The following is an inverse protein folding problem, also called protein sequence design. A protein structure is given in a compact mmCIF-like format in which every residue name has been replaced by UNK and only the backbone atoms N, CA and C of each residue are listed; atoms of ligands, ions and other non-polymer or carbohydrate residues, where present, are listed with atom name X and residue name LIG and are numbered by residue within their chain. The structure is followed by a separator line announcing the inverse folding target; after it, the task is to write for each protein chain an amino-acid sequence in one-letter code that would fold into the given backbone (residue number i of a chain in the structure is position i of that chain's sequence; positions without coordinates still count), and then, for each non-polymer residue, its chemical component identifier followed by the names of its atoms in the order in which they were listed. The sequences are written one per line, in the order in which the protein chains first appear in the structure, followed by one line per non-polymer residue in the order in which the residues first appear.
data_IF_982544342469
#
_entry.id   IF_982544342469
#
_cell.length_a   1.000
_cell.length_b   1.000
_cell.length_c   1.000
_cell.angle_alpha   90.00
_cell.angle_beta   90.00
_cell.angle_gamma   90.00
#
_symmetry.space_group_name_H-M   'P 1'
#
loop_
_entity.id
_entity.type
_entity.pdbx_description
1 polymer ?
#
# COMPACT_ATOMS: atom_id res chain seq x y z
N UNK A 1 -36.37 -4.35 -47.09
CA UNK A 1 -35.52 -5.27 -45.64
C UNK A 1 -34.65 -4.41 -45.65
N UNK A 2 -34.20 -3.75 -44.43
CA UNK A 2 -33.15 -3.10 -43.69
C UNK A 2 -32.61 -3.93 -42.73
N UNK A 3 -31.59 -5.05 -43.47
CA UNK A 3 -30.63 -5.29 -42.35
C UNK A 3 -30.35 -4.51 -41.36
N UNK A 4 -30.23 -4.58 -40.30
CA UNK A 4 -29.81 -4.23 -38.86
C UNK A 4 -28.59 -4.70 -38.91
N UNK A 5 -27.51 -4.47 -39.16
CA UNK A 5 -26.02 -4.63 -39.31
C UNK A 5 -25.88 -4.08 -38.04
N UNK A 6 -25.98 -5.38 -36.83
CA UNK A 6 -25.53 -5.49 -35.41
C UNK A 6 -23.84 -4.80 -35.59
N UNK A 7 -23.80 -4.40 -35.75
CA UNK A 7 -21.96 -3.80 -35.28
C UNK A 7 -21.63 -4.71 -33.62
N UNK A 8 -20.65 -5.65 -34.09
CA UNK A 8 -20.24 -6.62 -33.25
C UNK A 8 -19.40 -5.26 -32.22
N UNK A 9 -19.81 -5.33 -31.16
CA UNK A 9 -19.35 -4.21 -30.07
C UNK A 9 -17.42 -4.90 -29.75
N UNK A 10 -16.94 -4.30 -30.84
CA UNK A 10 -15.20 -4.92 -30.82
C UNK A 10 -14.76 -4.14 -29.59
N UNK A 11 -14.44 -4.73 -28.29
CA UNK A 11 -13.75 -4.12 -27.39
C UNK A 11 -12.29 -4.51 -28.55
N UNK A 12 -11.78 -3.10 -28.98
CA UNK A 12 -10.43 -3.25 -29.13
C UNK A 12 -9.92 -3.13 -27.76
N UNK A 13 -9.13 -4.31 -27.67
CA UNK A 13 -8.21 -4.06 -26.55
C UNK A 13 -6.67 -3.08 -27.38
N UNK A 14 -7.30 -1.72 -27.00
CA UNK A 14 -6.57 -1.08 -27.90
C UNK A 14 -4.91 -0.94 -27.72
N UNK A 15 -4.40 -0.44 -28.37
CA UNK A 15 -3.14 -0.04 -28.91
C UNK A 15 -2.24 0.24 -27.98
N UNK A 16 -0.62 -0.87 -27.52
CA UNK A 16 -0.06 -0.79 -26.69
C UNK A 16 0.37 1.19 -26.25
N UNK A 17 0.13 1.00 -24.87
CA UNK A 17 -0.12 2.73 -24.16
C UNK A 17 1.54 3.58 -24.65
N UNK A 18 1.11 4.26 -25.15
CA UNK A 18 2.43 5.40 -25.51
C UNK A 18 3.53 5.61 -24.39
N UNK A 19 4.76 5.75 -24.50
CA UNK A 19 5.68 5.95 -22.91
C UNK A 19 5.03 6.51 -22.28
N UNK A 20 4.32 8.35 -23.50
CA UNK A 20 3.64 9.04 -22.66
C UNK A 20 2.53 8.67 -21.45
N UNK A 21 1.67 8.18 -22.30
CA UNK A 21 0.48 7.26 -21.53
C UNK A 21 0.88 6.44 -19.72
N UNK A 22 1.89 5.94 -20.68
CA UNK A 22 2.28 5.10 -19.11
C UNK A 22 3.51 6.07 -18.24
N UNK A 23 3.85 6.75 -18.25
CA UNK A 23 4.39 8.13 -17.40
C UNK A 23 3.65 8.80 -16.79
N UNK A 24 2.25 9.21 -17.63
CA UNK A 24 1.11 9.94 -17.17
C UNK A 24 0.57 9.12 -16.16
N UNK A 25 0.22 7.81 -16.44
CA UNK A 25 -0.38 6.94 -15.33
C UNK A 25 0.71 6.36 -14.00
N UNK A 26 1.51 6.29 -14.61
CA UNK A 26 3.04 6.01 -13.11
C UNK A 26 2.91 7.47 -12.16
N UNK A 27 2.80 8.96 -12.48
CA UNK A 27 2.37 9.68 -11.60
C UNK A 27 1.39 9.78 -11.07
N UNK A 28 0.06 9.51 -11.82
CA UNK A 28 -1.04 10.03 -11.39
C UNK A 28 -1.29 8.57 -10.18
N UNK A 29 -0.54 7.35 -10.56
CA UNK A 29 -0.71 6.60 -9.51
C UNK A 29 0.12 6.93 -8.28
N UNK A 30 1.18 7.12 -8.22
CA UNK A 30 1.92 7.54 -7.08
C UNK A 30 0.87 9.14 -6.71
N UNK A 31 0.51 9.91 -7.37
CA UNK A 31 0.14 10.58 -6.66
C UNK A 31 -1.68 10.43 -5.49
N UNK A 32 -2.00 9.32 -6.31
CA UNK A 32 -3.25 8.93 -5.19
C UNK A 32 -2.40 8.22 -4.29
N UNK A 33 -1.95 6.79 -4.36
CA UNK A 33 -0.76 5.99 -3.35
C UNK A 33 -0.57 7.21 -1.82
N UNK A 34 -0.09 8.45 -2.29
CA UNK A 34 0.53 9.69 -1.18
C UNK A 34 -0.97 9.82 -0.92
N UNK A 35 -1.96 10.44 -1.37
CA UNK A 35 -3.32 10.85 -0.84
C UNK A 35 -3.90 9.95 -0.24
N UNK A 36 -3.78 8.96 -0.49
CA UNK A 36 -4.12 7.49 0.02
C UNK A 36 -3.81 7.39 1.33
N UNK A 37 -2.22 7.57 1.57
CA UNK A 37 -1.48 7.44 3.11
C UNK A 37 -1.85 8.19 3.56
N UNK A 38 -1.91 9.53 3.21
CA UNK A 38 -2.30 10.91 4.17
C UNK A 38 -3.73 10.73 4.28
N UNK A 39 -4.48 10.33 4.11
CA UNK A 39 -6.25 10.37 4.28
C UNK A 39 -6.17 8.63 5.28
N UNK A 40 -4.93 7.60 4.98
CA UNK A 40 -5.10 7.05 6.23
C UNK A 40 -4.65 7.16 7.37
N UNK A 41 -3.52 8.24 7.53
CA UNK A 41 -3.19 8.52 8.34
C UNK A 41 -4.42 9.70 9.01
N UNK A 42 -5.35 9.96 8.56
CA UNK A 42 -6.31 10.53 9.41
C UNK A 42 -7.39 9.90 9.50
N UNK A 43 -7.64 9.02 8.92
CA UNK A 43 -8.44 7.45 9.73
C UNK A 43 -7.76 7.12 10.94
N UNK A 44 -6.55 7.01 10.86
CA UNK A 44 -5.55 6.56 12.53
C UNK A 44 -5.43 7.88 12.79
N UNK A 45 -5.88 9.05 13.34
CA UNK A 45 -6.08 9.92 14.45
C UNK A 45 -7.18 9.61 15.02
N UNK A 46 -8.65 9.09 14.09
CA UNK A 46 -9.64 8.79 14.84
C UNK A 46 -9.92 7.73 15.49
N UNK A 47 -9.23 6.73 14.78
CA UNK A 47 -8.96 5.34 15.80
C UNK A 47 -8.34 6.18 17.07
N UNK A 48 -7.07 6.73 16.97
CA UNK A 48 -6.42 7.34 18.20
C UNK A 48 -7.31 8.20 19.19
N UNK A 49 -8.21 8.96 18.55
CA UNK A 49 -8.65 9.54 19.24
C UNK A 49 -10.21 8.74 19.80
N UNK A 50 -10.60 7.76 19.57
CA UNK A 50 -11.69 6.71 19.87
C UNK A 50 -11.12 6.27 21.07
N UNK A 51 -9.27 5.58 21.71
CA UNK A 51 -9.02 4.49 22.19
C UNK A 51 -8.88 5.52 23.36
N UNK A 52 -8.52 7.03 23.05
CA UNK A 52 -8.27 7.62 24.57
C UNK A 52 -9.50 8.58 25.16
N UNK A 53 -10.17 8.04 24.71
CA UNK A 53 -12.16 8.84 25.04
C UNK A 53 -12.18 10.15 24.65
N UNK A 54 -11.36 10.68 23.29
CA UNK A 54 -11.81 12.50 22.74
C UNK A 54 -12.54 11.97 22.00
N UNK A 55 -13.25 13.11 22.13
CA UNK A 55 -14.44 13.97 21.08
C UNK A 55 -13.73 13.49 19.71
N UNK A 56 -14.49 12.97 18.26
CA UNK A 56 -13.94 13.17 17.38
C UNK A 56 -15.47 13.54 16.31
N UNK A 57 -14.62 14.03 15.39
CA UNK A 57 -15.63 14.10 14.33
C UNK A 57 -15.25 13.82 12.47
N UNK A 58 -16.12 13.14 11.97
CA UNK A 58 -15.48 12.85 11.16
C UNK A 58 -14.67 13.79 10.03
N UNK A 59 -15.10 14.95 9.96
CA UNK A 59 -14.08 16.11 9.29
C UNK A 59 -12.75 16.10 10.04
N UNK A 60 -12.17 15.40 10.94
CA UNK A 60 -11.01 15.39 11.52
C UNK A 60 -10.00 14.57 10.86
N UNK A 61 -10.67 13.35 9.54
CA UNK A 61 -9.75 12.70 8.53
C UNK A 61 -8.87 13.91 7.37
N UNK A 62 -9.72 14.71 7.39
CA UNK A 62 -8.84 16.04 6.44
C UNK A 62 -7.56 17.28 7.59
N UNK A 63 -7.58 16.79 9.01
CA UNK A 63 -6.41 17.21 9.92
C UNK A 63 -5.51 17.54 9.36
N UNK A 64 -4.59 16.03 8.94
CA UNK A 64 -3.46 15.95 8.16
C UNK A 64 -3.14 16.74 6.98
N UNK A 65 -4.40 17.12 5.81
CA UNK A 65 -4.34 18.67 5.33
C UNK A 65 -4.17 19.58 5.43
N UNK A 66 -4.74 19.90 6.72
CA UNK A 66 -4.27 21.22 6.81
C UNK A 66 -3.15 21.68 7.63
N UNK A 67 -3.36 20.72 8.90
CA UNK A 67 -1.58 20.61 10.04
C UNK A 67 -0.22 20.07 9.40
N UNK A 68 0.52 20.55 9.47
CA UNK A 68 1.90 20.02 8.95
C UNK A 68 1.56 19.12 7.73
N UNK A 69 1.14 19.15 6.77
CA UNK A 69 0.66 18.58 5.91
C UNK A 69 2.00 18.18 4.60
N UNK A 70 3.52 19.33 4.75
CA UNK A 70 4.34 18.84 4.35
C UNK A 70 4.85 17.35 4.93
N UNK A 71 4.72 17.00 6.18
CA UNK A 71 5.76 15.80 6.67
C UNK A 71 4.61 14.98 6.58
N UNK A 72 3.48 14.84 6.18
CA UNK A 72 2.65 13.59 6.13
C UNK A 72 3.19 13.14 4.35
N UNK A 73 3.13 14.11 3.46
CA UNK A 73 3.33 13.66 2.51
C UNK A 73 4.84 13.12 2.25
N UNK A 74 6.25 13.63 2.71
CA UNK A 74 7.23 13.31 2.85
C UNK A 74 7.20 11.95 3.48
N UNK A 75 6.40 11.79 4.37
CA UNK A 75 6.80 10.41 5.28
C UNK A 75 6.04 9.56 4.03
N UNK A 76 4.58 9.74 3.72
CA UNK A 76 3.64 8.83 2.78
C UNK A 76 4.75 8.69 1.43
N UNK A 77 5.90 9.13 0.83
CA UNK A 77 6.57 9.43 -0.66
C UNK A 77 7.70 8.51 -0.08
N UNK A 78 8.13 8.78 1.24
CA UNK A 78 9.47 8.44 1.49
C UNK A 78 8.86 6.73 1.92
N UNK A 79 7.83 6.13 2.10
CA UNK A 79 7.23 4.71 2.73
C UNK A 79 7.30 4.43 1.21
N UNK A 80 6.17 4.86 0.28
CA UNK A 80 6.26 4.46 -1.05
C UNK A 80 7.62 3.82 -1.64
N UNK A 81 8.38 4.84 -1.59
CA UNK A 81 10.00 4.53 -1.99
C UNK A 81 10.28 3.32 -1.82
N UNK A 82 10.09 3.05 -0.48
CA UNK A 82 10.97 1.90 0.32
C UNK A 82 10.26 0.87 -0.16
N UNK A 83 8.62 0.79 -0.67
CA UNK A 83 7.58 -0.35 -1.31
C UNK A 83 8.56 -0.52 -2.92
N UNK A 84 8.60 0.65 -3.02
CA UNK A 84 9.02 0.73 -4.83
C UNK A 84 10.17 -0.07 -5.30
N UNK A 85 11.50 0.48 -3.98
CA UNK A 85 12.23 -0.32 -3.96
C UNK A 85 12.53 -1.91 -3.88
N UNK A 86 11.65 -1.71 -2.70
CA UNK A 86 11.71 -4.08 -2.33
C UNK A 86 11.15 -4.76 -3.82
N UNK A 87 10.59 -3.79 -4.41
CA UNK A 87 9.80 -4.03 -5.94
C UNK A 87 11.04 -4.38 -7.12
N UNK A 88 12.09 -4.12 -7.33
CA UNK A 88 13.07 -4.20 -8.21
C UNK A 88 13.10 -5.40 -7.94
N UNK A 89 13.62 -6.38 -7.19
CA UNK A 89 14.01 -7.77 -7.58
C UNK A 89 12.94 -8.36 -8.43
N UNK A 90 11.73 -8.60 -7.69
CA UNK A 90 10.94 -9.27 -8.77
C UNK A 90 10.50 -8.53 -10.18
N UNK A 91 10.77 -6.82 -10.47
CA UNK A 91 10.44 -6.64 -11.60
C UNK A 91 11.78 -7.56 -12.49
N UNK A 92 13.20 -7.27 -12.07
CA UNK A 92 14.50 -8.30 -13.01
C UNK A 92 14.47 -9.31 -12.87
N UNK A 93 14.13 -10.56 -12.24
CA UNK A 93 13.56 -11.57 -12.22
C UNK A 93 12.43 -12.13 -13.05
N UNK A 94 11.44 -11.38 -13.24
CA UNK A 94 10.18 -11.23 -14.25
C UNK A 94 10.64 -10.87 -15.64
N UNK A 95 11.29 -9.98 -15.58
CA UNK A 95 11.98 -9.12 -17.00
C UNK A 95 12.95 -10.05 -17.93
N UNK A 96 13.93 -10.74 -17.19
CA UNK A 96 15.03 -11.27 -16.72
C UNK A 96 14.27 -13.14 -18.08
N UNK A 97 13.12 -13.21 -17.05
CA UNK A 97 12.32 -14.35 -17.62
C UNK A 97 11.51 -14.51 -18.75
N UNK A 98 11.14 -13.27 -19.10
CA UNK A 98 10.82 -12.88 -20.00
C UNK A 98 11.43 -13.02 -21.26
N UNK A 99 12.86 -12.11 -21.42
CA UNK A 99 13.70 -12.32 -22.36
C UNK A 99 14.10 -13.56 -22.53
N UNK A 100 14.71 -14.71 -21.75
CA UNK A 100 14.94 -16.06 -21.81
C UNK A 100 14.04 -17.12 -21.99
N UNK A 101 12.48 -16.40 -22.52
CA UNK A 101 11.48 -17.15 -23.19
C UNK A 101 10.91 -18.51 -22.51
N UNK A 102 11.22 -18.00 -21.14
CA UNK A 102 10.75 -18.68 -19.90
C UNK A 102 11.46 -19.64 -19.86
N UNK A 103 12.42 -20.09 -20.16
CA UNK A 103 13.14 -21.01 -19.87
C UNK A 103 13.72 -21.72 -18.16
N UNK A 104 13.45 -23.20 -18.06
CA UNK A 104 13.58 -23.25 -16.37
C UNK A 104 14.61 -22.77 -15.56
N UNK A 105 15.32 -22.54 -16.13
CA UNK A 105 16.29 -21.43 -15.33
C UNK A 105 15.72 -20.01 -14.64
N UNK A 106 15.36 -19.53 -15.80
CA UNK A 106 14.91 -18.02 -16.32
C UNK A 106 13.38 -18.26 -14.95
N UNK A 107 12.58 -18.78 -15.13
CA UNK A 107 12.01 -19.26 -13.92
C UNK A 107 11.75 -19.17 -12.53
N UNK A 108 13.27 -20.12 -12.35
CA UNK A 108 13.44 -20.14 -10.98
C UNK A 108 14.14 -19.39 -10.28
N UNK A 109 14.87 -18.48 -11.28
CA UNK A 109 15.33 -16.92 -11.15
C UNK A 109 14.13 -15.95 -10.61
N UNK A 110 13.21 -15.95 -11.21
CA UNK A 110 12.11 -15.05 -11.34
C UNK A 110 11.69 -15.53 -9.92
N UNK A 111 11.03 -16.77 -9.93
CA UNK A 111 11.11 -17.06 -7.93
C UNK A 111 11.54 -16.84 -6.95
N UNK A 112 12.88 -17.12 -7.23
CA UNK A 112 13.50 -16.59 -6.32
C UNK A 112 13.68 -15.09 -5.98
N UNK A 113 14.07 -14.23 -6.71
CA UNK A 113 13.96 -12.69 -6.76
C UNK A 113 11.89 -12.35 -6.30
N UNK A 114 11.06 -13.29 -6.92
CA UNK A 114 9.91 -12.87 -6.19
C UNK A 114 9.26 -13.44 -5.00
N UNK A 115 10.13 -14.34 -4.26
CA UNK A 115 10.57 -14.33 -2.81
C UNK A 115 11.32 -13.54 -2.15
N UNK A 116 12.47 -13.18 -2.59
CA UNK A 116 13.24 -11.71 -1.87
C UNK A 116 12.52 -10.61 -1.93
N UNK A 117 11.73 -10.35 -3.09
CA UNK A 117 10.38 -8.83 -2.85
C UNK A 117 9.68 -9.14 -1.80
N UNK A 118 8.95 -10.23 -1.84
CA UNK A 118 7.72 -10.60 -0.87
C UNK A 118 8.62 -10.72 0.68
N UNK A 119 9.85 -11.17 0.84
CA UNK A 119 10.51 -10.82 2.26
C UNK A 119 10.66 -9.48 2.48
N UNK A 120 11.42 -8.54 1.50
CA UNK A 120 11.31 -7.29 1.43
C UNK A 120 10.32 -6.31 1.71
N UNK A 121 9.07 -6.31 1.38
CA UNK A 121 8.47 -5.81 1.47
C UNK A 121 7.75 -6.18 2.27
N UNK A 122 7.74 -7.11 2.90
CA UNK A 122 6.90 -7.76 4.24
C UNK A 122 7.74 -7.21 5.70
N UNK A 123 9.22 -6.83 5.58
CA UNK A 123 10.16 -6.30 6.29
C UNK A 123 9.79 -4.78 6.50
N UNK A 124 9.45 -4.21 5.49
CA UNK A 124 9.66 -2.85 5.44
C UNK A 124 8.14 -2.43 6.10
N UNK A 125 7.16 -3.52 5.27
CA UNK A 125 6.01 -3.30 6.15
C UNK A 125 5.38 -3.08 7.38
N UNK A 126 5.76 -4.23 7.65
CA UNK A 126 5.95 -4.70 9.62
C UNK A 126 6.67 -3.57 10.47
N UNK A 127 7.84 -2.81 9.54
CA UNK A 127 8.84 -2.08 10.03
C UNK A 127 8.16 -0.81 10.25
N UNK A 128 7.30 0.07 9.73
CA UNK A 128 6.85 1.28 9.50
C UNK A 128 5.44 0.98 9.43
N UNK A 129 4.90 -0.09 9.91
CA UNK A 129 3.09 0.26 10.00
C UNK A 129 2.92 1.26 10.97
N UNK A 130 3.50 1.32 11.64
CA UNK A 130 2.91 2.30 12.70
C UNK A 130 3.48 3.91 12.76
N UNK A 131 3.95 4.27 11.38
CA UNK A 131 4.39 5.30 10.55
C UNK A 131 3.41 6.68 10.77
N UNK A 132 2.05 6.23 10.78
CA UNK A 132 1.04 7.59 10.55
C UNK A 132 0.99 7.76 12.33
N UNK A 133 1.22 6.97 13.11
CA UNK A 133 0.30 6.89 14.45
C UNK A 133 1.20 7.90 15.21
N UNK A 134 2.74 7.78 14.81
CA UNK A 134 3.78 8.25 15.58
C UNK A 134 4.24 9.70 14.74
N UNK A 135 4.42 10.10 13.61
CA UNK A 135 3.69 11.18 12.99
C UNK A 135 2.70 11.73 13.47
N UNK A 136 1.73 11.32 14.19
CA UNK A 136 0.28 11.41 14.72
C UNK A 136 0.63 12.63 16.02
N UNK A 137 1.30 11.61 16.73
CA UNK A 137 1.63 11.88 18.20
C UNK A 137 2.74 12.52 18.28
N UNK A 138 3.95 12.43 17.54
CA UNK A 138 4.74 13.58 17.81
C UNK A 138 5.13 14.54 16.80
N UNK A 139 4.64 15.60 17.02
CA UNK A 139 4.54 16.63 15.52
C UNK A 139 5.43 17.50 15.39
N UNK A 140 6.62 17.34 16.76
CA UNK A 140 7.81 18.13 17.06
C UNK A 140 9.10 17.10 16.06
N UNK A 141 9.11 15.86 16.10
CA UNK A 141 9.78 15.41 15.13
C UNK A 141 10.06 15.55 13.59
N UNK A 142 11.14 15.42 13.18
CA UNK A 142 11.33 15.85 11.56
C UNK A 142 11.05 14.02 11.20
N UNK A 143 10.90 14.12 9.59
CA UNK A 143 10.24 12.62 8.90
C UNK A 143 10.87 11.69 9.60
N UNK A 144 12.55 11.82 9.05
CA UNK A 144 13.79 11.00 9.16
C UNK A 144 13.92 10.44 10.85
N UNK A 145 13.51 11.60 11.69
CA UNK A 145 13.02 10.82 12.94
C UNK A 145 12.43 9.51 13.18
N UNK A 146 11.17 10.08 12.82
CA UNK A 146 9.99 9.09 12.89
C UNK A 146 10.02 8.38 12.15
N UNK A 147 10.56 7.92 11.40
CA UNK A 147 11.26 6.59 10.52
C UNK A 147 12.05 5.27 11.22
N UNK A 148 12.84 6.58 12.28
CA UNK A 148 13.87 5.79 13.35
C UNK A 148 13.36 5.60 14.38
N UNK A 149 11.92 6.64 14.97
CA UNK A 149 11.69 5.80 15.77
C UNK A 149 10.77 4.58 15.52
N UNK A 150 10.15 4.52 14.66
CA UNK A 150 9.63 2.99 14.19
C UNK A 150 10.46 2.08 14.12
N UNK A 151 11.45 2.17 13.67
CA UNK A 151 12.42 1.17 13.49
C UNK A 151 13.03 0.73 14.94
N UNK A 152 13.04 1.68 15.87
CA UNK A 152 13.48 1.10 17.53
C UNK A 152 12.28 0.55 17.62
N UNK A 153 10.80 1.60 17.55
CA UNK A 153 9.91 0.17 18.37
C UNK A 153 9.23 -0.57 18.19
N UNK A 154 9.58 -1.08 16.56
CA UNK A 154 9.40 -2.68 15.76
C UNK A 154 10.32 -3.35 15.95
N UNK A 155 11.83 -2.79 16.31
CA UNK A 155 12.96 -3.91 17.46
C UNK A 155 12.36 -4.48 17.85
N UNK A 156 12.82 -5.68 17.62
CA UNK A 156 12.29 -7.19 18.59
C UNK A 156 10.62 -7.52 18.54
N UNK A 157 10.04 -6.69 18.31
CA UNK A 157 8.30 -6.77 18.18
C UNK A 157 7.92 -7.29 16.84
N UNK A 158 8.62 -7.38 15.61
CA UNK A 158 8.03 -7.44 14.60
C UNK A 158 7.62 -9.03 14.39
N UNK A 159 7.84 -10.06 14.80
CA UNK A 159 7.53 -11.46 14.79
C UNK A 159 6.02 -11.20 15.54
N UNK A 160 5.72 -10.46 16.22
CA UNK A 160 4.70 -10.65 17.36
C UNK A 160 3.24 -9.66 16.86
N UNK A 161 3.99 -8.62 15.59
CA UNK A 161 3.25 -7.66 15.23
C UNK A 161 2.55 -9.07 13.88
N UNK A 162 3.22 -9.46 13.01
CA UNK A 162 3.31 -10.41 12.15
C UNK A 162 1.90 -11.79 12.17
N UNK A 163 2.39 -12.17 13.51
CA UNK A 163 1.63 -13.05 14.52
C UNK A 163 0.26 -12.44 14.63
N UNK A 164 0.35 -11.48 15.03
CA UNK A 164 -0.98 -10.47 15.12
C UNK A 164 -1.96 -10.54 13.99
N UNK A 165 -1.61 -9.84 13.09
CA UNK A 165 -1.70 -9.81 11.70
C UNK A 165 -2.06 -11.11 11.31
N UNK A 166 -1.50 -12.36 11.09
CA UNK A 166 -1.68 -13.32 10.32
C UNK A 166 -2.86 -14.33 11.51
N UNK A 167 -3.09 -13.52 12.98
CA UNK A 167 -4.72 -14.33 13.23
C UNK A 167 -5.94 -13.58 12.68
N UNK A 168 -6.00 -12.25 12.25
CA UNK A 168 -6.98 -11.73 11.34
C UNK A 168 -7.13 -12.44 10.49
N UNK A 169 -6.01 -13.17 9.49
CA UNK A 169 -6.56 -13.45 8.13
C UNK A 169 -7.79 -14.14 8.04
N UNK A 170 -7.79 -15.10 8.97
CA UNK A 170 -9.61 -15.56 8.87
C UNK A 170 -10.37 -14.78 9.01
N UNK A 171 -10.54 -13.62 9.80
CA UNK A 171 -11.54 -12.49 9.38
C UNK A 171 -11.51 -12.36 7.99
N UNK A 172 -10.27 -11.61 7.31
CA UNK A 172 -9.86 -11.54 5.83
C UNK A 172 -10.71 -11.99 5.02
N UNK A 173 -10.45 -13.86 4.96
CA UNK A 173 -10.89 -14.62 4.37
C UNK A 173 -12.32 -14.57 4.34
N UNK A 174 -13.41 -14.62 5.66
CA UNK A 174 -14.73 -14.12 5.68
C UNK A 174 -15.18 -12.78 5.06
N UNK A 175 -14.44 -11.82 5.53
CA UNK A 175 -14.95 -11.00 4.33
C UNK A 175 -14.83 -11.03 2.87
N UNK A 176 -13.62 -11.47 2.82
CA UNK A 176 -13.46 -11.60 1.16
C UNK A 176 -14.86 -13.03 0.75
N UNK A 177 -15.06 -14.07 1.33
CA UNK A 177 -15.81 -15.01 1.13
C UNK A 177 -17.54 -14.32 0.95
N UNK A 178 -17.79 -13.57 1.38
CA UNK A 178 -19.21 -13.07 1.93
C UNK A 178 -19.22 -11.15 1.25
N UNK A 179 -18.35 -11.16 0.01
CA UNK A 179 -18.10 -9.82 -0.78
C UNK A 179 -18.22 -9.04 0.00
N UNK A 180 -17.77 -8.80 1.10
CA UNK A 180 -17.62 -7.41 1.92
C UNK A 180 -18.89 -6.79 2.59
N UNK A 181 -19.39 -7.85 2.63
CA UNK A 181 -20.71 -7.54 3.69
C UNK A 181 -19.88 -8.21 5.63
N UNK A 182 -19.73 -8.87 5.32
CA UNK A 182 -19.17 -9.53 6.81
C UNK A 182 -17.55 -8.10 7.60
N UNK A 183 -17.39 -7.31 6.21
CA UNK A 183 -16.88 -6.05 7.22
C UNK A 183 -17.62 -5.06 7.58
N UNK A 184 -18.77 -5.24 7.94
CA UNK A 184 -19.71 -4.45 8.69
C UNK A 184 -20.13 -4.39 10.04
N UNK A 185 -19.16 -6.05 10.37
CA UNK A 185 -19.10 -6.53 12.05
C UNK A 185 -17.73 -6.94 12.24
N UNK A 186 -16.69 -6.79 11.14
CA UNK A 186 -15.09 -7.07 11.59
C UNK A 186 -14.56 -5.88 11.77
N UNK A 187 -14.65 -5.25 10.90
CA UNK A 187 -14.40 -3.71 10.68
C UNK A 187 -14.74 -2.68 12.20
N UNK A 188 -15.51 -3.06 12.95
CA UNK A 188 -15.43 -2.00 14.55
C UNK A 188 -14.59 -2.81 15.49
N UNK A 189 -14.13 -3.79 15.48
CA UNK A 189 -13.16 -4.90 16.53
C UNK A 189 -12.19 -4.69 15.90
#
# INVERSE_FOLDING_TARGET
GDVYKRQPFSFSMGDNPTNMQLVISLIAELLISVVSFVLGCGVAKIHLSMTRGNDFRVRDIFDPFKKNTDRFFIAGFLFLLMIFVSMIPVIGGFTYAVIADFSVVSIVIAAATGILSLILSCYFMLTYHFIGYITLDHPELKCLEVFKECRLLMHGNRLRLLYILLSFIGYGLLVLCSFGIASLWVVPY
#
